data_IF_149872141660
#
_entry.id   IF_149872141660
#
_cell.length_a   1.000
_cell.length_b   1.000
_cell.length_c   1.000
_cell.angle_alpha   90.00
_cell.angle_beta   90.00
_cell.angle_gamma   90.00
#
_symmetry.space_group_name_H-M   'P 1'
#
loop_
_entity.id
_entity.type
_entity.pdbx_description
1 polymer ?
#
# COMPACT_ATOMS: atom_id res chain seq x y z
N UNK A 1 -9.36 4.39 -24.36
CA UNK A 1 -9.84 3.17 -23.69
C UNK A 1 -9.99 3.76 -22.42
N UNK A 2 -10.50 3.46 -21.41
CA UNK A 2 -10.65 3.68 -20.30
C UNK A 2 -10.94 2.52 -19.80
N UNK A 3 -9.89 2.16 -18.61
CA UNK A 3 -9.20 0.94 -17.50
C UNK A 3 -9.74 1.27 -16.04
N UNK A 4 -11.03 1.11 -16.46
CA UNK A 4 -11.74 0.97 -14.19
C UNK A 4 -11.15 0.23 -13.67
N UNK A 5 -10.49 0.17 -12.79
CA UNK A 5 -9.82 -0.81 -11.73
C UNK A 5 -10.08 -0.53 -10.67
N UNK A 6 -10.46 -0.92 -9.76
CA UNK A 6 -10.52 -1.00 -8.18
C UNK A 6 -9.74 -0.76 -7.50
N UNK A 7 -8.92 0.59 -7.08
CA UNK A 7 -7.83 0.22 -6.12
C UNK A 7 -8.57 0.52 -4.90
N UNK A 8 -8.16 -0.49 -3.63
CA UNK A 8 -8.65 -0.13 -2.30
C UNK A 8 -8.16 -0.71 -1.38
N UNK A 9 -8.29 -0.15 0.08
CA UNK A 9 -7.42 -0.40 1.14
C UNK A 9 -8.26 -0.92 2.23
N UNK A 10 -8.35 -1.53 2.77
CA UNK A 10 -9.35 -1.72 4.02
C UNK A 10 -8.57 -2.07 5.21
N UNK A 11 -8.66 -0.92 5.96
CA UNK A 11 -7.62 -1.40 7.27
C UNK A 11 -8.52 -1.39 8.89
N UNK A 12 -8.18 -2.27 9.64
CA UNK A 12 -8.71 -2.13 11.06
C UNK A 12 -7.21 -2.16 11.87
N UNK A 13 -7.71 -0.85 12.47
CA UNK A 13 -6.46 0.17 14.17
C UNK A 13 -7.16 -1.10 15.17
N UNK A 14 -6.08 -1.83 15.68
CA UNK A 14 -6.19 -1.80 16.99
C UNK A 14 -4.84 -0.92 18.00
N UNK A 15 -5.03 -0.16 18.30
CA UNK A 15 -4.28 0.64 19.04
C UNK A 15 -3.02 0.84 17.94
N UNK A 16 -1.89 1.20 17.57
CA UNK A 16 -1.24 1.35 17.28
C UNK A 16 -0.73 0.12 15.96
N UNK A 17 -1.42 -0.63 15.91
CA UNK A 17 -1.28 -1.87 14.84
C UNK A 17 -2.63 -1.85 13.65
N UNK A 18 -2.08 -2.21 12.91
CA UNK A 18 -2.78 -2.34 11.83
C UNK A 18 -2.98 -3.11 10.68
N UNK A 19 -3.98 -3.87 10.46
CA UNK A 19 -4.21 -4.98 9.48
C UNK A 19 -5.37 -4.74 8.59
N UNK A 20 -5.17 -5.93 7.66
CA UNK A 20 -5.96 -5.28 6.17
C UNK A 20 -5.88 -5.83 5.15
N UNK A 21 -6.62 -5.68 4.29
CA UNK A 21 -6.40 -6.03 2.81
C UNK A 21 -6.62 -5.07 1.41
N UNK A 22 -5.42 -4.68 0.84
CA UNK A 22 -5.81 -4.06 -0.37
C UNK A 22 -5.94 -4.98 -1.28
N UNK A 23 -6.41 -4.06 -2.82
CA UNK A 23 -6.53 -4.48 -3.68
C UNK A 23 -6.05 -3.19 -4.65
N UNK A 24 -4.85 -3.98 -5.80
CA UNK A 24 -4.77 -2.90 -6.35
C UNK A 24 -3.50 -3.61 -8.04
N UNK A 25 -3.11 -4.08 -7.79
CA UNK A 25 -2.35 -5.43 -8.77
C UNK A 25 -2.48 -5.44 -10.02
N UNK A 26 -3.99 -5.83 -9.70
CA UNK A 26 -4.23 -7.26 -10.02
C UNK A 26 -4.00 -8.70 -9.97
N UNK A 27 -3.67 -8.61 -8.97
CA UNK A 27 -3.30 -10.07 -8.26
C UNK A 27 -3.75 -10.82 -7.64
N UNK A 28 -4.92 -10.01 -7.32
CA UNK A 28 -5.97 -10.41 -6.11
C UNK A 28 -5.21 -9.82 -4.45
N UNK A 29 -6.73 -10.05 -3.72
CA UNK A 29 -6.85 -9.02 -2.48
C UNK A 29 -5.51 -9.74 -1.37
N UNK A 30 -4.46 -8.33 -1.71
CA UNK A 30 -3.12 -8.91 -1.06
C UNK A 30 -3.48 -8.39 0.54
N UNK A 31 -2.68 -9.02 1.62
CA UNK A 31 -2.81 -8.90 2.89
C UNK A 31 -1.67 -7.75 3.69
N UNK A 32 -2.32 -6.78 4.24
CA UNK A 32 -1.90 -5.82 5.44
C UNK A 32 -1.61 -6.07 6.60
N UNK A 33 -0.41 -5.77 7.17
CA UNK A 33 -0.03 -5.75 8.21
C UNK A 33 1.29 -4.74 8.85
N UNK A 34 0.90 -4.21 9.66
CA UNK A 34 1.55 -3.07 10.00
C UNK A 34 1.66 -2.32 11.16
N UNK A 35 2.23 -1.19 11.93
CA UNK A 35 1.94 0.16 12.84
C UNK A 35 2.31 1.11 12.01
N UNK A 36 1.47 1.82 13.12
CA UNK A 36 1.93 3.58 12.95
C UNK A 36 2.83 3.89 13.70
N UNK A 37 3.74 4.65 13.19
CA UNK A 37 4.78 5.44 13.31
C UNK A 37 5.22 6.43 12.97
N UNK A 38 4.07 8.04 14.10
CA UNK A 38 3.96 8.75 13.93
C UNK A 38 2.97 9.27 12.73
N UNK A 39 2.86 10.23 12.00
CA UNK A 39 2.24 10.44 11.17
C UNK A 39 1.72 9.59 10.11
N UNK A 40 2.89 8.56 9.74
CA UNK A 40 2.60 7.53 9.07
C UNK A 40 2.34 6.32 9.46
N UNK A 41 1.51 5.23 8.75
CA UNK A 41 1.22 4.28 8.65
C UNK A 41 2.47 2.94 7.74
N UNK A 42 3.20 2.07 8.77
CA UNK A 42 4.02 1.54 7.41
C UNK A 42 3.62 0.06 7.63
N UNK A 43 2.85 -0.21 6.46
CA UNK A 43 2.59 -1.90 6.47
C UNK A 43 3.24 -2.58 5.19
N UNK A 44 3.64 -3.93 5.76
CA UNK A 44 4.03 -4.89 5.12
C UNK A 44 2.76 -5.29 3.81
N UNK A 45 2.86 -5.62 2.75
CA UNK A 45 2.40 -5.78 1.89
C UNK A 45 2.72 -7.25 1.52
N UNK A 46 2.05 -8.04 1.33
CA UNK A 46 1.98 -9.64 1.26
C UNK A 46 0.98 -10.17 0.24
N UNK A 47 1.56 -9.78 -0.79
CA UNK A 47 0.69 -10.02 -2.12
C UNK A 47 -0.01 -11.82 -2.32
N UNK A 48 -1.46 -12.05 -3.27
CA UNK A 48 -1.51 -13.19 -3.39
C UNK A 48 -1.03 -13.94 -4.14
N UNK A 49 -0.61 -13.46 -5.18
CA UNK A 49 0.34 -13.64 -6.76
C UNK A 49 1.60 -13.07 -6.36
N UNK A 50 2.74 -13.27 -6.97
CA UNK A 50 3.90 -12.97 -7.71
C UNK A 50 3.55 -10.84 -7.90
N UNK A 51 4.10 -10.27 -7.86
CA UNK A 51 4.03 -9.16 -8.85
C UNK A 51 5.86 -8.46 -8.69
N UNK A 52 5.90 -8.43 -10.01
CA UNK A 52 7.29 -8.01 -10.31
C UNK A 52 8.11 -8.88 -9.77
N UNK A 53 7.96 -10.44 -10.15
CA UNK A 53 9.03 -11.52 -9.12
C UNK A 53 8.87 -10.89 -7.36
N UNK A 54 8.48 -10.31 -6.52
CA UNK A 54 8.15 -10.63 -5.63
C UNK A 54 6.94 -10.43 -5.22
N UNK A 55 6.65 -11.44 -3.57
CA UNK A 55 5.41 -11.56 -3.20
C UNK A 55 5.30 -10.37 -1.94
N UNK A 56 6.53 -9.40 -1.41
CA UNK A 56 6.22 -8.53 -0.40
C UNK A 56 6.58 -7.33 -0.86
N UNK A 57 5.87 -5.74 -0.41
CA UNK A 57 6.37 -4.72 -1.23
C UNK A 57 6.20 -3.71 0.65
N UNK A 58 6.39 -2.44 0.60
CA UNK A 58 6.09 -1.77 1.83
C UNK A 58 5.39 -0.85 0.94
N UNK A 59 4.18 -0.50 2.19
CA UNK A 59 2.97 0.87 1.98
C UNK A 59 3.16 1.48 2.95
N UNK A 60 3.50 2.57 2.80
CA UNK A 60 3.48 4.15 3.67
C UNK A 60 2.16 4.52 3.15
N UNK A 61 1.14 5.07 4.86
CA UNK A 61 0.33 5.80 4.86
C UNK A 61 0.69 7.21 5.36
N UNK A 62 0.55 8.50 4.27
CA UNK A 62 0.58 9.60 5.08
C UNK A 62 -0.14 10.65 5.32
N UNK A 63 -0.73 11.42 6.37
CA UNK A 63 -1.45 12.64 6.38
C UNK A 63 -0.58 13.53 5.80
N UNK A 64 -2.05 14.18 4.67
CA UNK A 64 -1.05 15.03 3.76
C UNK A 64 -2.36 16.48 4.26
N UNK A 65 -1.74 17.91 5.12
CA UNK A 65 -2.52 18.98 5.52
C UNK A 65 -3.66 18.21 6.62
N UNK A 66 -4.59 18.82 6.11
CA UNK A 66 -5.62 18.35 7.61
C UNK A 66 -6.76 17.28 6.80
N UNK A 67 -7.03 17.09 5.82
CA UNK A 67 -7.82 16.36 4.97
C UNK A 67 -7.38 15.33 3.63
N UNK A 68 -5.74 15.47 3.30
CA UNK A 68 -5.35 15.06 2.36
C UNK A 68 -4.80 13.54 2.73
N UNK A 69 -4.08 12.31 1.95
CA UNK A 69 -3.54 10.90 2.62
C UNK A 69 -2.78 10.59 1.36
N UNK A 70 -2.02 10.39 1.26
CA UNK A 70 -0.88 10.02 0.53
C UNK A 70 -0.46 8.48 0.57
N UNK A 71 -1.11 7.15 0.03
CA UNK A 71 -0.25 6.06 -0.18
C UNK A 71 0.86 6.25 -1.07
N UNK A 72 1.82 5.50 -0.59
CA UNK A 72 3.07 4.68 -1.33
C UNK A 72 3.40 3.52 -1.15
N UNK A 73 3.56 2.68 -2.35
CA UNK A 73 3.78 1.52 -2.29
C UNK A 73 5.27 1.41 -3.02
N UNK A 74 5.88 0.74 -2.45
CA UNK A 74 7.96 0.35 -2.73
C UNK A 74 7.62 -1.05 -2.61
N UNK A 75 8.16 -1.24 -3.75
CA UNK A 75 8.77 -2.66 -4.38
C UNK A 75 9.87 -2.84 -4.09
N UNK A 76 10.28 -4.16 -4.21
CA UNK A 76 12.28 -4.32 -4.40
C UNK A 76 12.01 -4.62 -5.87
N UNK A 77 12.91 -4.21 -6.46
CA UNK A 77 13.05 -4.91 -8.29
C UNK A 77 14.34 -6.27 -7.99
N UNK A 78 13.97 -7.31 -8.09
CA UNK A 78 14.47 -8.76 -7.65
C UNK A 78 15.61 -8.71 -8.99
N UNK A 79 15.69 -7.53 -10.00
CA UNK A 79 16.49 -8.19 -11.09
C UNK A 79 18.04 -7.49 -10.51
N UNK A 80 17.80 -6.15 -9.73
CA UNK A 80 18.85 -5.25 -9.09
C UNK A 80 18.83 -5.00 -7.27
N UNK A 81 18.15 -5.27 -6.73
CA UNK A 81 17.62 -5.08 -5.03
C UNK A 81 17.76 -3.90 -4.87
N UNK A 82 17.07 -3.07 -5.70
CA UNK A 82 16.61 -1.77 -5.31
C UNK A 82 15.56 -1.73 -5.24
N UNK A 83 14.87 -0.57 -4.24
CA UNK A 83 14.20 0.06 -3.93
C UNK A 83 13.10 0.41 -4.72
N UNK A 84 11.75 0.64 -5.30
CA UNK A 84 10.79 1.20 -6.69
C UNK A 84 10.02 1.51 -6.29
N UNK A 85 9.40 2.72 -6.08
CA UNK A 85 8.41 3.18 -6.24
C UNK A 85 7.41 2.75 -6.96
N UNK A 86 6.52 2.11 -6.79
CA UNK A 86 5.76 1.38 -7.96
C UNK A 86 3.98 2.07 -7.87
N UNK A 87 3.38 2.86 -6.41
CA UNK A 87 2.39 3.14 -6.42
C UNK A 87 2.06 4.53 -5.83
N UNK A 88 2.18 5.87 -6.32
CA UNK A 88 1.57 6.89 -5.64
C UNK A 88 0.00 7.62 -5.46
N UNK A 89 -1.00 7.47 -4.88
CA UNK A 89 -1.62 8.00 -4.74
C UNK A 89 -2.05 8.68 -3.89
N UNK A 90 -2.69 10.15 -4.41
CA UNK A 90 -3.17 10.86 -3.60
C UNK A 90 -4.55 11.39 -3.23
N UNK A 91 -5.12 10.89 -2.07
CA UNK A 91 -6.82 11.10 -1.50
C UNK A 91 -7.10 12.16 -0.88
N UNK A 92 -7.99 12.65 -1.25
CA UNK A 92 -8.71 14.41 -0.55
C UNK A 92 -10.01 13.73 -0.08
N UNK A 93 -10.41 14.03 1.57
CA UNK A 93 -11.71 13.98 1.75
C UNK A 93 -12.09 15.22 1.45
N UNK A 94 -13.71 15.25 0.17
CA UNK A 94 -14.54 16.14 -0.23
C UNK A 94 -15.02 16.76 1.08
#
# INVERSE_FOLDING_TARGET
MVFSRIISANLKASGDNYTGSYVGAGTGTAGLGGKRNGDAINLAIKWAKEVNGDRRAQMTIRKIGASGMRLTTVDTDPATGRSVVTSLIDLQRS
#
